data_IF_609029931490
#
_entry.id   IF_609029931490
#
_cell.length_a   1.000
_cell.length_b   1.000
_cell.length_c   1.000
_cell.angle_alpha   90.00
_cell.angle_beta   90.00
_cell.angle_gamma   90.00
#
_symmetry.space_group_name_H-M   'P 1'
#
loop_
_entity.id
_entity.type
_entity.pdbx_description
1 polymer ?
#
# COMPACT_ATOMS: atom_id res chain seq x y z
N UNK A 1 0.53 -9.68 -16.26
CA UNK A 1 0.73 -8.44 -15.03
C UNK A 1 1.52 -8.24 -15.05
N UNK A 2 1.30 -6.90 -15.33
CA UNK A 2 2.42 -5.93 -15.35
C UNK A 2 3.11 -5.16 -13.72
N UNK A 3 4.56 -5.56 -13.85
CA UNK A 3 4.93 -4.90 -12.50
C UNK A 3 6.33 -4.08 -13.14
N UNK A 4 5.98 -3.10 -11.99
CA UNK A 4 6.71 -1.81 -12.03
C UNK A 4 7.87 -1.70 -10.76
N UNK A 5 8.64 -2.16 -11.08
CA UNK A 5 10.49 -2.07 -9.69
C UNK A 5 10.99 -0.76 -10.11
N UNK A 6 11.22 0.36 -9.10
CA UNK A 6 12.16 1.13 -8.73
C UNK A 6 12.81 0.46 -7.82
N UNK A 7 14.18 0.32 -8.54
CA UNK A 7 15.34 0.03 -7.90
C UNK A 7 16.18 1.05 -7.91
N UNK A 8 16.60 1.52 -6.35
CA UNK A 8 17.65 2.69 -6.46
C UNK A 8 19.00 1.87 -6.89
N UNK A 9 19.80 3.14 -7.20
CA UNK A 9 21.41 3.26 -7.79
C UNK A 9 22.22 3.37 -7.09
N UNK A 10 23.66 3.45 -7.37
CA UNK A 10 24.54 4.31 -6.64
C UNK A 10 24.35 5.76 -6.60
N UNK A 11 24.49 6.31 -5.29
CA UNK A 11 25.33 7.45 -5.73
C UNK A 11 26.42 7.77 -6.20
N UNK A 12 26.66 8.95 -6.54
CA UNK A 12 28.24 9.38 -7.51
C UNK A 12 28.95 9.10 -5.96
N UNK A 13 30.12 8.94 -6.41
CA UNK A 13 30.75 8.55 -7.88
C UNK A 13 30.16 7.21 -8.10
N UNK A 14 29.75 6.64 -9.41
CA UNK A 14 29.46 5.45 -9.93
C UNK A 14 30.73 4.41 -9.91
N UNK A 15 31.98 5.31 -9.65
CA UNK A 15 33.27 4.22 -10.46
C UNK A 15 34.33 3.91 -8.88
N UNK A 16 33.92 4.02 -7.95
CA UNK A 16 34.71 3.50 -6.74
C UNK A 16 34.86 1.85 -6.31
N UNK A 17 35.55 1.63 -6.52
CA UNK A 17 35.54 -0.14 -6.56
C UNK A 17 35.81 -0.78 -5.25
N UNK A 18 35.79 0.39 -4.04
CA UNK A 18 35.75 -0.22 -2.71
C UNK A 18 34.37 -0.78 -1.73
N UNK A 19 33.56 -0.13 -2.59
CA UNK A 19 32.15 -0.56 -2.10
C UNK A 19 30.93 -0.97 -3.48
N UNK A 20 31.11 -2.32 -3.69
CA UNK A 20 30.44 -2.52 -4.24
C UNK A 20 28.88 -2.70 -3.99
N UNK A 21 27.82 -1.73 -4.61
CA UNK A 21 26.18 -1.68 -4.45
C UNK A 21 25.27 -2.53 -4.05
N UNK A 22 25.93 -3.44 -4.76
CA UNK A 22 25.04 -4.62 -5.27
C UNK A 22 26.00 -5.41 -3.99
N UNK A 23 25.38 -5.70 -2.85
CA UNK A 23 26.31 -6.54 -2.01
C UNK A 23 25.46 -7.67 -1.82
N UNK A 24 25.98 -9.02 -1.44
CA UNK A 24 24.97 -9.99 -1.07
C UNK A 24 24.36 -10.33 -0.13
N UNK A 25 25.46 -9.69 0.87
CA UNK A 25 25.36 -9.26 2.30
C UNK A 25 24.13 -8.67 2.38
N UNK A 26 23.47 -7.64 1.60
CA UNK A 26 22.49 -6.72 1.80
C UNK A 26 21.44 -6.65 1.21
N UNK A 27 20.55 -6.01 1.74
CA UNK A 27 18.99 -6.39 1.37
C UNK A 27 18.33 -4.85 1.24
N UNK A 28 17.24 -4.76 -0.17
CA UNK A 28 16.77 -3.00 0.35
C UNK A 28 15.27 -3.18 1.36
N UNK A 29 15.26 -2.55 2.01
CA UNK A 29 13.43 -2.29 2.07
C UNK A 29 12.27 -2.33 1.22
N UNK A 30 11.28 -2.43 1.13
CA UNK A 30 10.57 -2.49 -0.09
C UNK A 30 9.55 -2.06 0.68
N UNK A 31 8.70 -1.36 -0.17
CA UNK A 31 7.05 -0.73 -0.55
C UNK A 31 6.21 -1.62 -1.41
N UNK A 32 5.54 -1.81 -1.13
CA UNK A 32 4.48 -2.53 -2.49
C UNK A 32 3.55 -1.02 -2.61
N UNK A 33 3.71 -0.30 -3.54
CA UNK A 33 2.74 1.03 -3.79
C UNK A 33 1.87 0.57 -4.91
N UNK A 34 0.29 0.92 -4.41
CA UNK A 34 -0.71 0.63 -4.95
C UNK A 34 -1.45 1.54 -5.65
N UNK A 35 -2.33 1.36 -6.67
CA UNK A 35 -2.89 2.10 -8.08
C UNK A 35 -3.72 2.43 -7.46
N UNK A 36 -4.80 2.99 -7.79
CA UNK A 36 -6.26 3.73 -7.58
C UNK A 36 -6.71 2.96 -8.98
N UNK A 37 -8.72 3.37 -9.11
CA UNK A 37 -9.16 2.94 -9.67
C UNK A 37 -8.41 3.71 -11.46
N UNK A 38 -9.09 2.21 -12.44
CA UNK A 38 -8.45 3.16 -13.57
C UNK A 38 -7.07 3.33 -13.89
N UNK A 39 -6.39 3.06 -12.35
CA UNK A 39 -4.81 3.07 -12.78
C UNK A 39 -3.76 1.88 -13.11
N UNK A 40 -2.64 1.56 -13.27
CA UNK A 40 -1.66 0.52 -13.54
C UNK A 40 -0.80 0.78 -12.64
N UNK A 41 -0.02 -0.06 -13.00
CA UNK A 41 1.70 0.18 -12.20
C UNK A 41 2.47 0.78 -12.47
N UNK A 42 2.30 2.05 -13.36
CA UNK A 42 3.22 2.87 -14.10
C UNK A 42 2.65 4.15 -12.99
N UNK A 43 0.94 4.49 -12.34
CA UNK A 43 0.45 5.75 -12.53
C UNK A 43 1.42 6.71 -11.22
N UNK A 44 2.42 6.06 -10.16
CA UNK A 44 3.00 6.61 -9.25
C UNK A 44 4.51 7.37 -10.01
N UNK A 45 4.75 6.73 -10.88
CA UNK A 45 6.58 7.15 -11.51
C UNK A 45 5.86 7.90 -12.24
N UNK A 46 4.84 8.40 -12.91
CA UNK A 46 4.00 9.24 -14.31
C UNK A 46 3.45 10.48 -13.40
N UNK A 47 2.91 10.42 -11.95
CA UNK A 47 2.63 11.75 -11.33
C UNK A 47 3.07 11.87 -10.53
N UNK A 48 4.30 11.18 -9.84
CA UNK A 48 5.08 11.61 -8.66
C UNK A 48 6.38 11.05 -8.91
N UNK A 49 7.05 12.32 -8.01
CA UNK A 49 8.70 12.09 -7.69
C UNK A 49 9.00 10.49 -7.20
N UNK A 50 8.18 9.92 -6.76
CA UNK A 50 8.46 8.41 -6.38
C UNK A 50 9.81 7.74 -6.70
N UNK A 51 10.19 7.74 -7.76
CA UNK A 51 11.55 7.30 -8.36
C UNK A 51 13.00 7.94 -7.45
N UNK A 52 12.32 9.07 -7.55
CA UNK A 52 13.31 10.39 -6.90
C UNK A 52 13.67 10.26 -5.28
N UNK A 53 12.38 9.94 -4.77
CA UNK A 53 12.11 9.58 -3.18
C UNK A 53 12.25 8.38 -2.76
N UNK A 54 12.42 7.26 -4.16
CA UNK A 54 13.03 6.11 -3.30
C UNK A 54 14.46 6.39 -3.42
N UNK A 55 15.18 6.84 -4.44
CA UNK A 55 16.34 7.21 -4.43
C UNK A 55 17.04 7.40 -3.46
N UNK A 56 16.72 8.30 -2.51
CA UNK A 56 16.47 9.44 -1.27
C UNK A 56 16.76 8.25 -0.13
N UNK A 57 16.34 7.68 -0.14
CA UNK A 57 15.62 6.30 0.92
C UNK A 57 16.11 4.89 0.92
N UNK A 58 16.99 4.94 -0.11
CA UNK A 58 17.18 3.50 -0.60
C UNK A 58 16.42 2.86 -0.51
N UNK A 59 14.86 2.66 -0.66
CA UNK A 59 13.93 2.07 -0.64
C UNK A 59 13.72 1.37 -2.13
N UNK A 60 13.48 0.02 -2.20
CA UNK A 60 12.85 -0.64 -3.58
C UNK A 60 11.08 -0.11 -3.45
N UNK A 61 10.74 0.06 -4.78
CA UNK A 61 9.37 0.46 -4.66
C UNK A 61 8.63 -0.42 -5.77
N UNK A 62 7.68 -1.32 -5.27
CA UNK A 62 6.94 -2.57 -6.00
C UNK A 62 5.56 -1.79 -6.44
N UNK A 63 5.19 -1.97 -8.13
CA UNK A 63 3.73 -1.37 -8.13
C UNK A 63 3.29 -2.43 -9.00
N UNK A 64 2.42 -3.47 -8.85
CA UNK A 64 1.93 -4.27 -10.16
C UNK A 64 0.22 -3.59 -10.65
N UNK A 65 -0.03 -3.85 -11.92
CA UNK A 65 -1.70 -4.36 -12.16
C UNK A 65 -2.07 -4.67 -12.29
N UNK A 66 -3.83 -4.42 -11.26
CA UNK A 66 -4.49 -5.11 -10.84
C UNK A 66 -6.03 -4.88 -10.95
N UNK A 67 -5.83 -4.48 -12.19
CA UNK A 67 -7.24 -3.74 -13.33
C UNK A 67 -8.01 -2.50 -11.78
N UNK A 68 -9.52 -2.89 -11.95
CA UNK A 68 -10.31 -2.50 -11.16
C UNK A 68 -10.51 -3.86 -10.17
N UNK A 69 -9.86 -4.44 -9.74
CA UNK A 69 -10.07 -5.83 -8.97
C UNK A 69 -10.59 -5.64 -7.30
N UNK A 70 -9.84 -3.82 -6.88
CA UNK A 70 -9.89 -3.93 -4.99
C UNK A 70 -9.25 -4.94 -5.07
N UNK A 71 -8.13 -5.32 -5.65
CA UNK A 71 -7.06 -6.08 -4.97
C UNK A 71 -7.43 -7.45 -4.09
N UNK A 72 -8.61 -7.91 -4.60
CA UNK A 72 -9.31 -9.37 -4.41
C UNK A 72 -9.38 -10.34 -5.09
N UNK A 73 -10.01 -11.78 -5.16
CA UNK A 73 -9.98 -12.44 -5.97
C UNK A 73 -10.95 -12.63 -6.40
N UNK A 74 -11.49 -11.75 -7.56
CA UNK A 74 -12.56 -11.37 -8.36
C UNK A 74 -13.39 -12.69 -8.83
N UNK A 75 -15.13 -12.69 -8.57
CA UNK A 75 -15.85 -13.64 -8.59
C UNK A 75 -16.03 -13.94 -10.77
N UNK A 76 -15.87 -12.58 -11.24
CA UNK A 76 -15.73 -12.89 -12.78
C UNK A 76 -14.21 -12.08 -13.26
N UNK A 77 -13.31 -13.01 -12.86
CA UNK A 77 -12.14 -12.17 -13.35
C UNK A 77 -10.75 -12.61 -12.85
N UNK A 78 -9.60 -11.43 -12.63
CA UNK A 78 -8.49 -12.41 -11.95
C UNK A 78 -8.26 -12.69 -10.53
N UNK A 79 -7.26 -13.48 -10.28
CA UNK A 79 -7.04 -13.71 -9.25
C UNK A 79 -6.01 -12.82 -8.53
N UNK A 80 -6.41 -11.72 -8.01
CA UNK A 80 -5.65 -10.48 -7.61
C UNK A 80 -5.10 -10.76 -5.78
N UNK A 81 -6.05 -10.90 -5.01
CA UNK A 81 -5.66 -10.85 -4.06
C UNK A 81 -4.56 -12.21 -4.25
N UNK A 82 -4.57 -13.46 -4.33
CA UNK A 82 -4.00 -14.60 -4.92
C UNK A 82 -2.66 -13.94 -5.39
N UNK A 83 -2.16 -13.69 -6.60
CA UNK A 83 -1.19 -12.70 -6.79
C UNK A 83 -0.47 -11.76 -5.80
N UNK A 84 -0.75 -10.92 -5.10
CA UNK A 84 -0.57 -10.13 -4.59
C UNK A 84 0.15 -10.60 -3.21
N UNK A 85 -0.87 -11.53 -2.45
CA UNK A 85 -0.21 -11.95 -1.61
C UNK A 85 0.47 -13.30 -1.45
N UNK A 86 0.69 -14.09 -3.33
CA UNK A 86 1.37 -15.66 -2.53
C UNK A 86 2.38 -15.34 -3.89
N UNK A 87 2.17 -15.05 -5.39
CA UNK A 87 3.18 -14.55 -6.49
C UNK A 87 3.42 -13.45 -6.68
N UNK A 88 3.48 -12.43 -6.83
CA UNK A 88 4.27 -11.54 -6.59
C UNK A 88 5.32 -11.12 -5.32
N UNK A 89 5.34 -11.35 -4.00
CA UNK A 89 6.10 -11.35 -3.27
C UNK A 89 7.28 -12.33 -3.68
N UNK A 90 6.70 -13.50 -4.22
CA UNK A 90 7.76 -15.01 -4.12
C UNK A 90 8.30 -14.26 -5.62
N UNK A 91 8.06 -13.70 -6.19
CA UNK A 91 8.87 -13.36 -7.77
C UNK A 91 9.72 -12.40 -7.50
N UNK A 92 9.30 -11.05 -6.43
CA UNK A 92 10.11 -10.20 -6.23
C UNK A 92 11.20 -10.68 -5.07
N UNK A 93 10.71 -11.45 -4.02
CA UNK A 93 12.13 -12.27 -3.05
C UNK A 93 12.93 -13.03 -3.76
N UNK A 94 12.41 -13.68 -4.85
CA UNK A 94 13.80 -14.64 -6.04
C UNK A 94 13.96 -14.07 -6.82
N UNK A 95 14.10 -12.80 -6.94
CA UNK A 95 14.76 -11.76 -8.29
C UNK A 95 15.50 -10.59 -7.88
N UNK A 96 14.86 -10.06 -6.74
CA UNK A 96 15.10 -8.53 -5.82
C UNK A 96 16.15 -8.90 -4.79
N UNK A 97 17.54 -8.00 -4.53
CA UNK A 97 17.86 -8.57 -2.93
C UNK A 97 16.94 -7.74 -1.72
N UNK A 98 15.76 -7.96 -1.88
CA UNK A 98 14.96 -7.47 -0.55
C UNK A 98 15.16 -8.23 0.43
N UNK A 99 14.55 -7.21 1.89
CA UNK A 99 14.31 -8.10 2.85
C UNK A 99 13.08 -8.63 3.05
N UNK A 100 13.47 -10.06 3.59
CA UNK A 100 12.12 -10.39 3.46
C UNK A 100 11.29 -10.13 4.99
N UNK A 101 12.05 -9.39 5.65
CA UNK A 101 11.49 -9.14 7.49
C UNK A 101 10.23 -8.13 7.60
N UNK A 102 9.42 -8.20 8.28
CA UNK A 102 8.21 -7.35 8.66
C UNK A 102 8.64 -6.10 8.55
N UNK A 103 10.00 -5.74 9.94
CA UNK A 103 10.21 -4.48 9.57
C UNK A 103 10.55 -3.33 8.36
N UNK A 104 11.04 -4.66 7.56
CA UNK A 104 11.54 -3.78 6.66
C UNK A 104 10.58 -3.99 5.67
N UNK A 105 9.32 -4.06 5.46
CA UNK A 105 8.30 -4.49 4.19
C UNK A 105 7.18 -3.69 4.84
N UNK A 106 6.51 -2.30 3.46
CA UNK A 106 5.57 -1.72 4.09
C UNK A 106 4.35 -1.55 2.95
N UNK A 107 3.04 -0.92 2.98
CA UNK A 107 2.07 -1.47 1.88
C UNK A 107 1.42 0.14 1.82
N UNK A 108 1.58 0.63 0.58
CA UNK A 108 0.58 1.81 0.47
C UNK A 108 -0.05 1.86 -0.89
N UNK A 109 -1.03 2.72 -0.70
CA UNK A 109 -2.25 2.74 -1.54
C UNK A 109 -3.08 4.16 -1.69
N UNK A 110 -3.34 4.51 -3.09
CA UNK A 110 -4.10 5.89 -3.18
C UNK A 110 -6.02 5.22 -3.62
N UNK A 111 -6.80 5.43 -3.20
CA UNK A 111 -8.16 5.30 -3.70
C UNK A 111 -8.43 4.14 -3.07
N UNK A 112 -8.70 3.21 -4.30
CA UNK A 112 -9.07 2.04 -4.32
C UNK A 112 -7.72 0.90 -3.72
N UNK A 113 -6.28 1.46 -4.19
CA UNK A 113 -5.28 1.10 -3.47
C UNK A 113 -4.88 1.18 -2.15
N UNK A 114 -5.74 2.33 -1.40
CA UNK A 114 -5.80 2.55 -0.19
C UNK A 114 -6.79 1.52 0.31
N UNK A 115 -7.69 0.89 -0.22
CA UNK A 115 -8.44 -0.44 0.17
C UNK A 115 -7.53 -1.80 0.23
N UNK A 116 -7.16 -1.45 -0.48
CA UNK A 116 -6.20 -2.95 -1.19
C UNK A 116 -4.99 -2.77 0.04
N UNK A 117 -4.80 -1.53 0.04
CA UNK A 117 -3.26 -1.73 1.08
C UNK A 117 -4.24 -2.00 2.74
N UNK A 118 -4.98 -1.73 3.26
CA UNK A 118 -5.83 -2.51 4.32
C UNK A 118 -6.21 -3.88 3.94
N UNK A 119 -6.87 -4.49 3.08
CA UNK A 119 -7.03 -5.57 2.47
C UNK A 119 -5.86 -6.70 3.28
N UNK A 120 -4.68 -6.26 2.38
CA UNK A 120 -3.35 -7.33 1.86
C UNK A 120 -2.96 -7.00 3.42
N UNK A 121 -2.76 -5.48 4.10
CA UNK A 121 -1.89 -5.62 4.93
C UNK A 121 -2.26 -6.39 6.72
N UNK A 122 -3.88 -6.45 6.05
CA UNK A 122 -4.59 -7.16 7.55
C UNK A 122 -4.88 -8.92 6.92
N UNK A 123 -4.75 -9.01 5.83
CA UNK A 123 -4.28 -10.28 5.57
C UNK A 123 -3.09 -11.11 6.16
N UNK A 124 -2.28 -10.44 5.87
CA UNK A 124 -0.81 -10.74 6.25
C UNK A 124 -0.33 -9.26 7.30
N UNK A 125 -0.67 -9.61 7.99
CA UNK A 125 0.02 -8.64 9.39
C UNK A 125 1.62 -9.27 9.86
N UNK A 126 1.81 -10.23 9.30
CA UNK A 126 3.33 -10.52 9.97
C UNK A 126 4.02 -10.34 8.47
N UNK A 127 3.65 -10.14 7.23
CA UNK A 127 4.73 -9.62 6.19
C UNK A 127 4.67 -8.00 6.81
N UNK A 128 3.69 -7.17 6.79
CA UNK A 128 3.67 -5.55 6.85
C UNK A 128 4.13 -5.02 7.98
N UNK A 129 4.92 -4.32 8.55
CA UNK A 129 5.40 -3.52 9.46
C UNK A 129 3.77 -1.86 9.38
N UNK A 130 4.22 -1.88 7.62
CA UNK A 130 3.13 -0.47 8.12
C UNK A 130 2.10 -0.47 6.54
N UNK A 131 1.25 -0.15 7.20
CA UNK A 131 -0.38 -0.31 6.08
C UNK A 131 -0.72 1.53 5.92
N UNK A 132 -0.67 2.28 5.21
CA UNK A 132 -0.88 3.52 4.51
C UNK A 132 -2.12 3.22 3.75
N UNK A 133 -3.02 4.62 3.72
CA UNK A 133 -3.50 4.67 2.83
C UNK A 133 -4.23 6.43 2.41
N UNK A 134 -3.76 6.72 1.15
CA UNK A 134 -3.97 8.00 0.71
C UNK A 134 -5.73 8.15 -0.01
N UNK A 135 -6.66 9.07 0.62
CA UNK A 135 -7.62 9.12 0.32
C UNK A 135 -8.01 7.82 -0.04
N UNK A 136 -8.31 6.44 0.79
CA UNK A 136 -8.73 5.43 0.38
C UNK A 136 -10.07 5.17 0.30
N UNK A 137 -10.62 4.57 -0.47
CA UNK A 137 -11.91 3.80 0.06
C UNK A 137 -12.07 2.43 0.81
N UNK A 138 -11.61 2.54 2.36
CA UNK A 138 -11.14 1.47 3.28
C UNK A 138 -12.44 0.99 3.53
N UNK A 139 -13.63 1.82 3.84
CA UNK A 139 -14.76 1.52 3.87
C UNK A 139 -15.88 1.21 2.82
N UNK A 140 -15.70 0.48 1.70
CA UNK A 140 -16.41 -0.53 0.56
C UNK A 140 -17.96 -0.71 1.14
N UNK A 141 -18.42 -1.07 2.34
CA UNK A 141 -19.84 -1.57 2.60
C UNK A 141 -20.52 -0.37 2.38
N UNK A 142 -19.94 1.15 2.74
CA UNK A 142 -20.86 1.84 3.09
C UNK A 142 -20.63 2.66 1.57
N UNK A 143 -19.66 2.46 0.95
CA UNK A 143 -19.94 3.17 -0.27
C UNK A 143 -20.25 2.25 -1.32
N UNK A 144 -20.73 0.79 -1.29
CA UNK A 144 -21.41 0.54 -2.76
C UNK A 144 -22.12 0.69 -3.38
N UNK A 145 -22.86 1.72 -3.49
CA UNK A 145 -23.86 2.16 -4.31
C UNK A 145 -22.74 3.87 -5.34
N UNK A 146 -21.58 4.32 -4.95
CA UNK A 146 -21.48 5.19 -5.86
C UNK A 146 -19.90 4.79 -6.97
N UNK A 147 -19.55 3.81 -6.77
CA UNK A 147 -18.29 3.51 -7.51
C UNK A 147 -18.11 3.13 -8.60
N UNK A 148 -17.34 3.97 -9.50
CA UNK A 148 -17.41 3.81 -11.09
C UNK A 148 -16.70 2.04 -11.08
N UNK A 149 -16.36 1.17 -10.22
CA UNK A 149 -15.99 -0.06 -10.40
C UNK A 149 -17.16 -1.11 -10.40
N UNK A 150 -17.04 -2.20 -11.18
CA UNK A 150 -18.12 -3.02 -11.30
C UNK A 150 -17.93 -3.55 -10.26
N UNK A 151 -18.47 -3.36 -9.56
CA UNK A 151 -19.14 -4.25 -8.15
C UNK A 151 -19.24 -5.86 -8.15
N UNK A 152 -20.06 -6.09 -9.00
CA UNK A 152 -21.00 -7.28 -9.46
C UNK A 152 -19.86 -8.34 -9.87
N UNK A 153 -18.85 -7.94 -10.43
CA UNK A 153 -17.86 -8.79 -11.06
C UNK A 153 -16.55 -9.04 -9.99
N UNK A 154 -16.64 -8.06 -9.40
CA UNK A 154 -15.35 -7.75 -8.23
C UNK A 154 -16.01 -9.24 -6.62
N UNK A 155 -17.37 -8.63 -6.32
CA UNK A 155 -17.78 -9.42 -5.20
C UNK A 155 -19.04 -10.20 -5.33
N UNK A 156 -19.48 -10.11 -6.70
CA UNK A 156 -20.62 -10.80 -6.94
C UNK A 156 -21.91 -10.07 -6.37
N UNK A 157 -23.15 -10.91 -5.87
CA UNK A 157 -24.32 -10.98 -5.04
C UNK A 157 -24.25 -10.84 -3.76
N UNK A 158 -22.72 -11.57 -2.84
CA UNK A 158 -22.44 -11.48 -1.93
C UNK A 158 -21.96 -10.52 -0.75
N UNK A 159 -22.96 -10.08 0.12
CA UNK A 159 -22.67 -9.40 1.14
C UNK A 159 -20.82 -9.04 1.93
N UNK A 160 -20.54 -7.82 1.61
CA UNK A 160 -19.51 -7.51 1.70
C UNK A 160 -19.38 -7.86 3.49
N UNK A 161 -20.10 -7.37 4.04
CA UNK A 161 -20.12 -6.88 5.49
C UNK A 161 -19.52 -8.32 6.09
N UNK A 162 -19.04 -8.36 7.23
CA UNK A 162 -18.76 -9.46 8.26
C UNK A 162 -17.73 -10.10 7.14
N UNK A 163 -16.85 -10.05 6.20
CA UNK A 163 -16.33 -11.12 5.61
C UNK A 163 -14.65 -10.79 5.54
N UNK A 164 -13.61 -11.31 5.05
CA UNK A 164 -12.31 -10.57 4.86
C UNK A 164 -12.41 -9.61 4.21
N UNK A 165 -13.34 -9.17 2.92
CA UNK A 165 -13.56 -7.90 2.27
C UNK A 165 -14.01 -6.48 3.29
N UNK A 166 -14.42 -6.99 4.16
CA UNK A 166 -15.08 -5.66 5.15
C UNK A 166 -13.49 -5.62 5.53
N UNK A 167 -13.14 -4.77 5.54
CA UNK A 167 -10.92 -4.03 6.20
C UNK A 167 -11.41 -3.57 7.68
N UNK A 168 -12.68 -3.29 8.40
CA UNK A 168 -12.93 -2.71 9.35
C UNK A 168 -13.45 -3.99 10.27
N UNK A 169 -14.42 -4.71 10.14
CA UNK A 169 -14.68 -5.89 10.43
C UNK A 169 -13.63 -6.47 10.74
N UNK A 170 -12.77 -6.68 9.87
CA UNK A 170 -11.31 -8.10 9.65
C UNK A 170 -10.22 -6.75 10.51
N UNK A 171 -10.05 -6.16 11.03
CA UNK A 171 -9.31 -5.34 11.91
C UNK A 171 -9.68 -5.29 13.02
N UNK A 172 -11.25 -5.77 13.47
CA UNK A 172 -11.59 -5.90 14.73
C UNK A 172 -11.43 -7.30 14.86
N UNK A 173 -11.68 -7.95 14.19
CA UNK A 173 -11.49 -9.43 14.78
C UNK A 173 -10.39 -9.85 14.81
N UNK A 174 -8.56 -9.10 14.24
CA UNK A 174 -7.28 -9.17 14.72
C UNK A 174 -6.45 -9.00 15.44
N UNK A 175 -7.71 -7.53 15.97
CA UNK A 175 -7.16 -7.43 17.31
C UNK A 175 -8.09 -8.12 18.53
N UNK A 176 -9.20 -8.72 18.29
CA UNK A 176 -9.74 -9.68 19.36
C UNK A 176 -9.24 -10.99 19.14
N UNK A 177 -8.53 -11.03 18.67
CA UNK A 177 -7.02 -12.25 18.74
C UNK A 177 -5.65 -11.86 18.86
N UNK A 178 -5.73 -10.39 19.34
CA UNK A 178 -4.27 -10.39 19.64
C UNK A 178 -3.01 -10.76 18.59
N UNK A 179 -3.52 -10.20 17.92
CA UNK A 179 -2.60 -10.34 16.58
C UNK A 179 -2.18 -8.57 16.66
N UNK A 180 -0.93 -9.02 16.77
CA UNK A 180 0.21 -7.57 15.89
C UNK A 180 -0.10 -6.61 14.86
N UNK A 181 -0.98 -5.78 14.81
CA UNK A 181 -1.46 -4.65 13.71
C UNK A 181 -0.46 -4.29 13.03
N UNK A 182 -0.35 -3.91 12.31
CA UNK A 182 1.39 -3.11 11.67
C UNK A 182 0.54 -1.60 11.94
N UNK A 183 1.37 -0.54 11.83
CA UNK A 183 0.94 0.68 11.94
C UNK A 183 0.79 1.49 11.16
N UNK A 184 -0.42 2.00 11.01
CA UNK A 184 -0.96 2.45 10.19
C UNK A 184 -1.28 3.93 10.29
N UNK A 185 -1.15 4.47 9.12
CA UNK A 185 -1.33 6.17 8.40
C UNK A 185 -2.41 5.76 7.35
N UNK A 186 -2.92 7.23 7.73
CA UNK A 186 -4.41 7.42 6.66
C UNK A 186 -4.26 8.87 6.15
N UNK A 187 -4.53 9.60 5.40
CA UNK A 187 -4.71 10.81 4.83
C UNK A 187 -5.61 11.08 3.76
N UNK A 188 -6.48 12.14 3.81
CA UNK A 188 -7.29 12.59 2.93
C UNK A 188 -7.47 14.14 2.62
N UNK A 189 -7.69 14.28 1.46
CA UNK A 189 -7.98 15.77 1.09
C UNK A 189 -9.06 16.31 1.84
N UNK A 190 -9.56 17.63 2.19
CA UNK A 190 -10.32 18.28 3.02
C UNK A 190 -11.69 18.19 2.05
N UNK A 191 -11.48 18.51 0.55
CA UNK A 191 -12.07 18.29 -0.25
C UNK A 191 -12.65 17.33 -1.69
N UNK A 192 -11.82 16.48 -0.75
CA UNK A 192 -11.97 14.95 -1.59
C UNK A 192 -13.52 14.71 -1.32
N UNK A 193 -13.69 13.88 -2.54
CA UNK A 193 -15.36 13.15 -2.18
C UNK A 193 -15.25 12.24 -1.25
N UNK A 194 -14.22 11.30 -0.74
CA UNK A 194 -14.26 10.06 -0.02
C UNK A 194 -13.49 10.72 1.68
N UNK A 195 -13.72 12.39 1.81
CA UNK A 195 -13.41 12.52 3.31
C UNK A 195 -14.45 11.91 4.72
N UNK A 196 -16.03 12.51 3.61
CA UNK A 196 -16.34 11.81 5.04
C UNK A 196 -16.40 10.45 5.48
N UNK A 197 -16.27 9.40 4.11
CA UNK A 197 -16.13 8.00 4.78
C UNK A 197 -14.65 7.37 5.34
N UNK A 198 -13.37 8.77 4.83
CA UNK A 198 -12.24 8.61 5.77
C UNK A 198 -12.36 8.74 7.27
N UNK A 199 -13.25 9.84 7.59
CA UNK A 199 -13.43 10.76 9.18
C UNK A 199 -14.08 9.26 9.77
N UNK A 200 -15.35 8.44 8.93
CA UNK A 200 -15.67 7.38 9.60
C UNK A 200 -14.89 6.35 9.98
N UNK A 201 -13.60 5.91 9.50
CA UNK A 201 -12.60 5.42 9.44
C UNK A 201 -11.99 5.45 10.47
N UNK A 202 -11.71 6.63 10.26
CA UNK A 202 -10.41 7.29 11.52
C UNK A 202 -11.53 7.05 12.61
N UNK A 203 -12.37 7.34 12.60
CA UNK A 203 -13.02 7.35 14.30
C UNK A 203 -13.25 6.08 14.74
N UNK A 204 -13.56 5.17 13.71
CA UNK A 204 -13.60 3.64 14.03
C UNK A 204 -11.96 3.23 14.29
N UNK A 205 -11.02 3.95 13.69
CA UNK A 205 -9.83 3.26 14.29
C UNK A 205 -9.59 3.57 15.90
N UNK A 206 -9.99 5.13 15.95
CA UNK A 206 -9.89 5.85 17.57
C UNK A 206 -10.34 5.14 18.59
N UNK A 207 -11.54 4.25 17.94
CA UNK A 207 -12.96 3.89 18.97
C UNK A 207 -12.38 2.12 18.95
N UNK A 208 -11.65 1.77 18.18
CA UNK A 208 -10.77 0.33 18.40
C UNK A 208 -9.15 0.48 19.02
N UNK A 209 -8.92 1.56 19.80
CA UNK A 209 -7.93 1.73 20.27
C UNK A 209 -6.45 1.64 19.76
N UNK A 210 -6.46 1.83 18.06
CA UNK A 210 -5.20 1.63 17.34
C UNK A 210 -4.35 2.80 16.88
N UNK A 211 -2.95 2.35 16.96
CA UNK A 211 -1.97 3.30 16.69
C UNK A 211 -2.05 3.63 15.42
N UNK A 212 -2.15 4.68 15.16
CA UNK A 212 -2.03 5.18 13.98
C UNK A 212 -2.06 6.51 13.77
N UNK A 213 -1.25 6.82 12.57
CA UNK A 213 -1.47 8.76 12.37
C UNK A 213 -2.02 9.28 11.40
N UNK A 214 -3.42 9.81 11.36
CA UNK A 214 -4.22 10.72 10.41
C UNK A 214 -3.25 12.10 10.17
N UNK A 215 -3.50 12.15 8.77
CA UNK A 215 -2.85 13.85 8.20
C UNK A 215 -4.32 14.03 7.07
N UNK A 216 -4.43 15.38 7.46
CA UNK A 216 -5.29 15.72 6.73
C UNK A 216 -5.15 17.54 6.01
N UNK A 217 -5.68 17.72 4.71
CA UNK A 217 -5.43 19.26 4.43
C UNK A 217 -6.16 19.70 3.14
N UNK A 218 -6.41 20.51 3.07
CA UNK A 218 -6.51 20.99 1.46
C UNK A 218 -6.31 20.23 0.46
N UNK A 219 -7.41 19.78 -0.39
CA UNK A 219 -7.29 19.11 -1.54
C UNK A 219 -7.81 18.39 -2.05
N UNK A 220 -8.39 17.60 -3.23
CA UNK A 220 -9.66 17.00 -3.28
C UNK A 220 -8.76 15.79 -3.91
N UNK A 221 -9.25 14.59 -4.40
CA UNK A 221 -8.94 13.24 -5.36
C UNK A 221 -7.95 13.26 -5.89
N UNK A 222 -7.31 13.56 -6.46
CA UNK A 222 -5.99 13.91 -7.17
C UNK A 222 -4.42 14.14 -6.71
N UNK A 223 -3.76 13.86 -8.06
CA UNK A 223 -2.43 13.89 -8.15
C UNK A 223 -1.59 14.88 -7.46
N UNK A 224 -2.14 16.35 -7.09
CA UNK A 224 -1.55 17.48 -6.41
C UNK A 224 -2.09 17.66 -4.93
N UNK A 225 -2.99 16.33 -4.55
CA UNK A 225 -2.60 16.11 -2.96
C UNK A 225 -1.73 15.02 -2.74
N UNK A 226 -1.82 13.74 -3.16
CA UNK A 226 -1.00 12.68 -3.31
C UNK A 226 0.45 12.58 -3.29
N UNK A 227 1.18 13.55 -4.51
CA UNK A 227 2.31 13.84 -4.52
C UNK A 227 3.16 14.13 -3.00
N UNK A 228 2.73 15.43 -2.14
CA UNK A 228 2.84 15.75 -1.69
C UNK A 228 2.86 14.74 -0.40
N UNK A 229 1.72 14.24 -0.22
CA UNK A 229 1.18 13.05 0.70
C UNK A 229 2.63 11.94 0.60
N UNK A 230 2.47 11.33 -0.40
CA UNK A 230 3.77 10.05 -0.37
C UNK A 230 5.03 10.76 0.04
N UNK A 231 5.47 12.07 -0.38
CA UNK A 231 6.38 12.41 0.70
C UNK A 231 6.67 12.73 2.52
N UNK A 232 5.66 13.02 2.50
CA UNK A 232 5.33 13.08 4.10
C UNK A 232 4.99 11.74 4.85
N UNK A 233 4.58 10.63 4.04
CA UNK A 233 4.66 8.99 4.46
C UNK A 233 5.76 8.60 4.08
N UNK A 234 6.61 9.01 3.39
CA UNK A 234 8.32 8.15 2.98
C UNK A 234 9.16 8.68 4.50
N UNK A 235 8.68 10.22 5.14
CA UNK A 235 9.65 10.06 6.17
C UNK A 235 8.42 9.65 7.43
N UNK A 236 7.54 9.84 7.23
CA UNK A 236 6.71 9.04 8.73
C UNK A 236 7.21 7.17 8.76
N UNK A 237 7.35 6.77 7.61
CA UNK A 237 7.70 5.33 7.16
C UNK A 237 9.16 5.17 8.35
N UNK A 238 9.37 3.87 8.92
CA UNK A 238 10.76 3.52 9.63
C UNK A 238 11.82 3.05 8.37
N UNK A 239 12.24 3.72 7.59
CA UNK A 239 13.52 3.70 6.47
C UNK A 239 14.47 4.24 7.15
N UNK A 240 15.67 3.62 6.85
CA UNK A 240 16.61 3.13 7.24
C UNK A 240 17.81 3.71 6.58
N UNK A 241 17.19 4.92 5.27
CA UNK A 241 18.11 5.47 4.23
C UNK A 241 19.26 4.39 3.84
N UNK A 242 19.54 3.40 3.97
CA UNK A 242 20.73 2.36 3.75
C UNK A 242 20.21 1.07 3.48
N UNK A 243 21.13 0.21 2.54
CA UNK A 243 20.66 -1.37 2.59
C UNK A 243 20.61 -1.59 4.30
N UNK A 244 19.85 -2.79 4.29
CA UNK A 244 20.14 -3.41 5.17
C UNK A 244 20.55 -5.05 5.21
N UNK A 245 20.62 -5.47 6.44
CA UNK A 245 22.24 -7.22 6.45
C UNK A 245 20.83 -7.68 6.03
N UNK A 246 21.26 -9.11 5.51
CA UNK A 246 20.53 -9.76 4.74
C UNK A 246 20.06 -10.96 5.92
#
# INVERSE_FOLDING_TARGET
TDVRVVLPTPDEPFYSDDTPWYRKDKRYQVLYLLHGAHGDCTVWTRNTGIERYAQKYKLMVVSASVTNSCYVDMVHGGKFFTYMTQELPAFIESTFPVSTRREDTFIAGMSMGGYGAFRLGLAQPERYSCIVSLSGAIDLVLQTRKTSVQMEDVFGDQPMDHTDNDNLWKLEQLIKQGVSIPKIYQCCGTEDFLYESNQNVRRKLEQLGVDFTYDEGPGIHNWDYWDPQIRKILEWLPLKGTLVDA
#
